data_IF_688643516572
#
_entry.id   IF_688643516572
#
_cell.length_a   1.000
_cell.length_b   1.000
_cell.length_c   1.000
_cell.angle_alpha   90.00
_cell.angle_beta   90.00
_cell.angle_gamma   90.00
#
_symmetry.space_group_name_H-M   'P 1'
#
loop_
_entity.id
_entity.type
_entity.pdbx_description
1 polymer ?
#
# COMPACT_ATOMS: atom_id res chain seq x y z
N UNK A 1 -11.19 -8.85 -22.30
CA UNK A 1 -12.40 -8.35 -21.15
C UNK A 1 -13.20 -8.13 -21.67
N UNK A 2 -14.39 -8.79 -20.80
CA UNK A 2 -15.66 -8.90 -21.42
C UNK A 2 -16.42 -8.28 -20.20
N UNK A 3 -17.02 -7.15 -21.15
CA UNK A 3 -18.54 -6.41 -20.43
C UNK A 3 -19.32 -7.21 -19.96
N UNK A 4 -19.62 -7.52 -18.48
CA UNK A 4 -21.49 -7.91 -18.04
C UNK A 4 -22.08 -7.46 -17.76
N UNK A 5 -22.25 -6.65 -16.57
CA UNK A 5 -23.24 -5.96 -16.28
C UNK A 5 -22.88 -3.90 -15.94
N UNK A 6 -24.05 -3.38 -16.10
CA UNK A 6 -23.44 -2.22 -15.56
C UNK A 6 -24.75 -1.66 -14.99
N UNK A 7 -24.46 -0.79 -13.98
CA UNK A 7 -25.65 -0.49 -12.85
C UNK A 7 -24.94 1.08 -13.27
N UNK A 8 -26.10 2.25 -13.14
CA UNK A 8 -26.01 4.08 -13.23
C UNK A 8 -27.27 4.00 -11.78
N UNK A 9 -26.79 5.05 -11.08
CA UNK A 9 -27.16 5.65 -10.57
C UNK A 9 -27.34 7.22 -10.55
N UNK A 10 -28.41 7.86 -10.71
CA UNK A 10 -28.52 9.28 -10.47
C UNK A 10 -28.85 10.22 -9.67
N UNK A 11 -28.41 11.40 -9.47
CA UNK A 11 -29.19 12.19 -8.46
C UNK A 11 -30.59 11.95 -7.59
N UNK A 12 -30.76 11.40 -6.50
CA UNK A 12 -32.06 11.30 -5.91
C UNK A 12 -33.38 11.80 -6.29
N UNK A 13 -33.14 13.17 -6.70
CA UNK A 13 -34.32 13.82 -7.54
C UNK A 13 -34.68 13.36 -8.44
N UNK A 14 -33.83 12.51 -9.47
CA UNK A 14 -33.86 12.08 -10.65
C UNK A 14 -34.67 10.50 -10.51
N UNK A 15 -34.26 10.11 -9.65
CA UNK A 15 -34.63 8.45 -9.34
C UNK A 15 -35.55 8.38 -8.72
N UNK A 16 -36.55 9.55 -7.95
CA UNK A 16 -37.95 9.48 -7.90
C UNK A 16 -38.83 9.91 -8.93
N UNK A 17 -38.45 10.48 -10.11
CA UNK A 17 -39.39 10.33 -11.86
C UNK A 17 -39.77 9.43 -12.28
N UNK A 18 -39.38 7.97 -11.92
CA UNK A 18 -38.88 7.05 -12.40
C UNK A 18 -39.90 5.28 -11.54
N UNK A 19 -41.37 6.26 -11.69
CA UNK A 19 -41.96 4.82 -10.54
C UNK A 19 -41.88 3.75 -12.11
N UNK A 20 -41.94 2.66 -11.39
CA UNK A 20 -42.64 1.62 -12.59
C UNK A 20 -41.83 0.87 -13.62
N UNK A 21 -40.90 1.56 -13.95
CA UNK A 21 -39.92 1.34 -15.00
C UNK A 21 -39.29 -0.23 -14.49
N UNK A 22 -38.52 -1.37 -15.70
CA UNK A 22 -37.89 -2.50 -15.67
C UNK A 22 -36.50 -1.29 -14.68
N UNK A 23 -35.75 -2.73 -14.56
CA UNK A 23 -34.28 -2.05 -14.14
C UNK A 23 -33.59 -1.46 -16.13
N UNK A 24 -33.91 -2.12 -16.72
CA UNK A 24 -33.12 -1.93 -17.86
C UNK A 24 -33.36 -0.86 -18.83
N UNK A 25 -35.30 -0.88 -18.33
CA UNK A 25 -35.54 0.52 -19.29
C UNK A 25 -35.43 2.02 -18.49
N UNK A 26 -35.21 1.84 -16.88
CA UNK A 26 -34.89 2.76 -16.04
C UNK A 26 -32.96 3.25 -16.87
N UNK A 27 -32.31 2.27 -16.78
CA UNK A 27 -31.13 2.71 -17.37
C UNK A 27 -30.67 2.94 -18.38
N UNK A 28 -31.93 2.69 -19.70
CA UNK A 28 -32.05 3.43 -20.83
C UNK A 28 -32.28 5.00 -21.07
N UNK A 29 -33.43 5.28 -20.09
CA UNK A 29 -33.63 6.31 -19.63
C UNK A 29 -32.61 7.79 -18.94
N UNK A 30 -32.17 6.97 -18.09
CA UNK A 30 -30.94 7.81 -17.36
C UNK A 30 -29.60 8.28 -18.44
N UNK A 31 -29.61 7.11 -19.17
CA UNK A 31 -28.32 7.49 -20.48
C UNK A 31 -29.22 8.54 -21.13
N UNK A 32 -30.12 7.96 -21.97
CA UNK A 32 -30.54 8.94 -23.25
C UNK A 32 -30.99 10.84 -22.42
N UNK A 33 -31.04 10.93 -21.17
CA UNK A 33 -31.34 12.12 -20.59
C UNK A 33 -30.18 13.18 -19.71
N UNK A 34 -29.43 12.16 -19.75
CA UNK A 34 -27.60 12.60 -19.34
C UNK A 34 -27.85 12.54 -17.48
N UNK A 35 -28.96 11.51 -17.01
CA UNK A 35 -28.86 11.84 -15.69
C UNK A 35 -27.77 11.13 -14.52
N UNK A 36 -26.95 10.19 -15.15
CA UNK A 36 -26.30 9.57 -15.06
C UNK A 36 -24.88 9.95 -13.95
N UNK A 37 -25.28 9.67 -12.27
CA UNK A 37 -23.66 10.44 -11.76
C UNK A 37 -22.70 9.15 -11.72
N UNK A 38 -23.18 7.87 -11.65
CA UNK A 38 -22.03 6.70 -11.34
C UNK A 38 -22.66 5.78 -12.28
N UNK A 39 -21.43 5.01 -12.80
CA UNK A 39 -21.71 3.68 -13.19
C UNK A 39 -20.92 2.56 -12.94
N UNK A 40 -21.52 1.80 -12.23
CA UNK A 40 -20.95 0.73 -11.81
C UNK A 40 -20.86 -0.62 -12.88
N UNK A 41 -19.72 -0.89 -13.31
CA UNK A 41 -19.28 -1.60 -14.38
C UNK A 41 -18.45 -3.45 -14.08
N UNK A 42 -19.58 -4.09 -13.95
CA UNK A 42 -18.82 -5.33 -13.71
C UNK A 42 -17.69 -6.31 -15.01
N UNK A 43 -16.99 -6.51 -15.19
CA UNK A 43 -15.74 -7.04 -16.14
C UNK A 43 -15.03 -8.47 -15.74
N UNK A 44 -15.02 -9.13 -16.19
CA UNK A 44 -13.90 -10.31 -16.27
C UNK A 44 -12.60 -9.79 -17.00
N UNK A 45 -11.36 -9.83 -16.77
CA UNK A 45 -10.58 -10.50 -17.65
C UNK A 45 -9.93 -11.78 -18.18
N UNK A 46 -10.52 -12.18 -19.16
CA UNK A 46 -10.31 -13.57 -19.68
C UNK A 46 -9.14 -14.22 -19.45
N UNK A 47 -8.37 -13.56 -19.33
CA UNK A 47 -6.80 -14.23 -19.30
C UNK A 47 -6.61 -14.39 -17.92
N UNK A 48 -6.89 -14.11 -16.86
CA UNK A 48 -6.84 -14.65 -15.08
C UNK A 48 -7.90 -15.32 -15.03
N UNK A 49 -9.18 -15.09 -15.65
CA UNK A 49 -10.50 -15.77 -15.19
C UNK A 49 -10.99 -14.69 -13.77
N UNK A 50 -10.46 -13.47 -13.32
CA UNK A 50 -10.67 -12.61 -12.52
C UNK A 50 -11.71 -11.83 -13.30
N UNK A 51 -12.77 -11.53 -11.78
CA UNK A 51 -13.88 -10.39 -12.17
C UNK A 51 -13.55 -9.50 -11.27
N UNK A 52 -13.88 -7.97 -11.87
CA UNK A 52 -14.00 -6.91 -10.92
C UNK A 52 -15.57 -5.98 -11.23
N UNK A 53 -15.55 -5.43 -10.11
CA UNK A 53 -16.74 -4.39 -10.13
C UNK A 53 -15.81 -3.27 -9.92
N UNK A 54 -16.02 -2.20 -11.27
CA UNK A 54 -15.66 -1.02 -10.69
C UNK A 54 -16.51 0.23 -10.63
N UNK A 55 -16.88 1.13 -10.18
CA UNK A 55 -17.26 2.59 -10.27
C UNK A 55 -16.51 3.09 -11.09
N UNK A 56 -17.15 4.57 -11.81
CA UNK A 56 -16.68 5.27 -12.97
C UNK A 56 -17.63 6.55 -12.65
N UNK A 57 -17.14 7.56 -12.66
CA UNK A 57 -18.06 8.71 -12.95
C UNK A 57 -17.78 10.09 -13.47
N UNK A 58 -18.79 11.05 -13.48
CA UNK A 58 -18.01 12.01 -14.48
C UNK A 58 -16.66 12.35 -15.01
N UNK A 59 -16.43 12.46 -14.09
CA UNK A 59 -14.60 12.86 -13.86
C UNK A 59 -13.56 12.10 -14.42
N UNK A 60 -14.28 10.38 -14.71
CA UNK A 60 -13.81 9.51 -15.40
C UNK A 60 -13.86 9.53 -17.02
N UNK A 61 -13.73 10.65 -17.52
CA UNK A 61 -14.33 11.65 -18.60
C UNK A 61 -14.88 10.60 -19.96
N UNK A 62 -13.41 9.83 -20.44
CA UNK A 62 -13.10 8.86 -21.67
C UNK A 62 -14.75 7.89 -21.08
N UNK A 63 -14.03 6.92 -20.11
CA UNK A 63 -14.63 5.93 -19.66
C UNK A 63 -16.01 6.29 -19.82
N UNK A 64 -16.50 7.40 -18.90
CA UNK A 64 -18.16 7.79 -18.43
C UNK A 64 -18.71 7.62 -19.81
N UNK A 65 -18.41 8.28 -20.58
CA UNK A 65 -18.35 8.39 -22.05
C UNK A 65 -19.04 7.03 -22.66
N UNK A 66 -17.55 6.34 -22.73
CA UNK A 66 -17.72 5.47 -23.40
C UNK A 66 -19.20 4.10 -23.22
N UNK A 67 -19.25 4.12 -21.74
CA UNK A 67 -20.02 3.54 -21.48
C UNK A 67 -21.52 4.03 -21.26
N UNK A 68 -21.79 5.19 -21.11
CA UNK A 68 -23.08 6.32 -21.37
C UNK A 68 -23.61 5.74 -22.75
N UNK A 69 -22.51 5.79 -23.64
CA UNK A 69 -22.51 5.35 -25.19
C UNK A 69 -23.50 4.33 -25.69
N UNK A 70 -22.63 3.29 -25.04
CA UNK A 70 -22.44 1.48 -25.08
C UNK A 70 -24.59 1.94 -24.46
N UNK A 71 -24.66 2.11 -23.74
CA UNK A 71 -26.32 2.03 -22.68
C UNK A 71 -27.04 2.39 -23.55
N UNK A 72 -27.06 3.92 -24.61
CA UNK A 72 -27.70 4.04 -25.56
C UNK A 72 -28.03 3.32 -26.84
N UNK A 73 -26.49 2.84 -27.36
CA UNK A 73 -26.83 2.08 -28.87
C UNK A 73 -27.44 0.93 -28.55
N UNK A 74 -27.52 0.36 -27.32
CA UNK A 74 -27.96 -1.12 -26.86
C UNK A 74 -29.20 -1.19 -26.21
N UNK A 75 -29.81 -0.13 -26.15
CA UNK A 75 -31.47 0.26 -25.23
C UNK A 75 -32.26 -0.90 -26.05
N UNK A 76 -32.84 -0.64 -27.38
CA UNK A 76 -33.31 -1.50 -28.17
C UNK A 76 -33.59 -3.04 -27.75
N UNK A 77 -32.11 -3.14 -28.12
CA UNK A 77 -31.62 -4.83 -27.85
C UNK A 77 -31.74 -5.38 -26.27
N UNK A 78 -31.44 -4.52 -25.42
CA UNK A 78 -31.97 -5.00 -23.86
C UNK A 78 -33.61 -5.21 -23.95
N UNK A 79 -34.33 -4.02 -24.03
CA UNK A 79 -35.93 -4.36 -24.09
C UNK A 79 -36.70 -5.39 -24.57
N UNK A 80 -36.00 -5.40 -25.83
CA UNK A 80 -36.13 -6.65 -26.46
C UNK A 80 -35.78 -8.03 -26.18
N UNK A 81 -34.81 -8.04 -25.31
CA UNK A 81 -34.18 -9.24 -24.44
C UNK A 81 -34.45 -9.86 -22.90
N UNK A 82 -34.59 -8.66 -22.24
CA UNK A 82 -35.02 -8.49 -20.94
C UNK A 82 -32.88 -8.40 -20.66
N UNK A 83 -32.17 -8.31 -21.05
CA UNK A 83 -30.64 -8.87 -21.16
C UNK A 83 -29.97 -7.81 -20.55
N UNK A 84 -29.45 -7.43 -19.24
CA UNK A 84 -28.91 -6.44 -18.76
C UNK A 84 -27.59 -6.14 -19.46
N UNK A 85 -26.58 -7.16 -20.51
CA UNK A 85 -25.50 -6.59 -20.67
C UNK A 85 -25.35 -5.16 -21.35
N UNK A 86 -24.00 -5.26 -21.51
CA UNK A 86 -23.62 -3.48 -21.95
C UNK A 86 -23.73 -3.58 -23.19
N UNK A 87 -23.00 -4.85 -24.39
CA UNK A 87 -23.35 -4.57 -25.61
C UNK A 87 -23.76 -5.89 -25.92
N UNK A 88 -25.01 -5.96 -26.72
CA UNK A 88 -25.17 -6.91 -27.43
C UNK A 88 -25.43 -6.99 -28.98
N UNK A 89 -25.34 -8.52 -29.49
CA UNK A 89 -25.66 -8.55 -30.71
C UNK A 89 -26.83 -9.58 -31.07
N UNK A 90 -27.34 -9.10 -31.99
CA UNK A 90 -28.13 -9.96 -33.02
C UNK A 90 -27.79 -10.87 -33.86
N UNK A 91 -27.90 -12.21 -33.75
CA UNK A 91 -27.29 -12.76 -34.72
C UNK A 91 -28.27 -13.44 -35.94
N UNK A 92 -27.80 -13.32 -36.39
CA UNK A 92 -28.98 -14.31 -38.12
C UNK A 92 -29.70 -14.55 -37.43
N UNK A 93 -30.20 -15.88 -36.34
CA UNK A 93 -31.42 -16.43 -36.27
C UNK A 93 -32.75 -15.79 -35.65
N UNK A 94 -32.36 -14.68 -35.34
CA UNK A 94 -32.37 -13.35 -33.89
C UNK A 94 -32.09 -13.40 -32.75
N UNK A 95 -31.66 -14.33 -31.75
CA UNK A 95 -31.29 -14.25 -30.95
C UNK A 95 -30.38 -13.27 -30.30
N UNK A 96 -30.70 -12.33 -29.66
CA UNK A 96 -29.47 -11.50 -28.70
C UNK A 96 -28.67 -11.95 -27.49
N UNK A 97 -27.85 -11.78 -28.19
CA UNK A 97 -25.90 -12.45 -26.88
C UNK A 97 -25.57 -11.16 -26.93
N UNK A 98 -24.32 -11.76 -26.12
CA UNK A 98 -22.90 -11.09 -25.95
C UNK A 98 -22.02 -11.23 -27.37
N UNK A 99 -21.68 -10.42 -27.50
CA UNK A 99 -20.59 -10.10 -28.76
C UNK A 99 -19.34 -10.84 -28.97
N UNK A 100 -18.76 -11.56 -29.96
CA UNK A 100 -17.20 -11.90 -29.73
C UNK A 100 -16.22 -10.78 -29.52
N UNK A 101 -16.02 -10.27 -28.19
CA UNK A 101 -15.36 -9.14 -27.99
C UNK A 101 -13.65 -9.00 -28.82
N UNK A 102 -13.49 -9.97 -29.16
CA UNK A 102 -12.05 -10.07 -29.93
C UNK A 102 -12.38 -9.70 -31.63
N UNK A 103 -13.38 -9.75 -32.08
CA UNK A 103 -13.57 -9.53 -33.27
C UNK A 103 -13.85 -8.27 -33.87
N UNK A 104 -12.82 -7.59 -35.11
CA UNK A 104 -12.68 -6.11 -35.08
C UNK A 104 -14.48 -5.64 -35.35
N UNK A 105 -15.07 -5.41 -35.61
CA UNK A 105 -16.75 -5.14 -35.37
C UNK A 105 -17.51 -4.86 -34.11
N UNK A 106 -16.68 -5.49 -32.66
CA UNK A 106 -16.60 -5.36 -32.21
C UNK A 106 -16.36 -4.61 -31.06
N UNK A 107 -14.82 -4.52 -31.51
CA UNK A 107 -13.75 -3.28 -30.89
C UNK A 107 -14.69 -1.71 -30.29
N UNK A 108 -13.96 -1.54 -29.07
CA UNK A 108 -14.68 0.49 -29.10
C UNK A 108 -14.28 0.98 -30.13
N UNK A 109 -13.11 1.06 -31.26
CA UNK A 109 -12.53 1.67 -31.88
C UNK A 109 -13.81 1.52 -33.28
N UNK A 110 -14.14 0.35 -33.33
CA UNK A 110 -14.59 0.04 -34.57
C UNK A 110 -16.59 0.67 -34.20
N UNK A 111 -16.87 0.20 -33.42
CA UNK A 111 -18.17 0.89 -32.61
C UNK A 111 -17.84 2.27 -32.62
N UNK A 112 -16.92 3.14 -32.04
CA UNK A 112 -17.18 4.31 -32.01
C UNK A 112 -16.85 5.05 -33.34
N UNK A 113 -16.68 4.60 -34.06
CA UNK A 113 -16.08 5.06 -35.84
C UNK A 113 -17.90 4.96 -36.77
N UNK A 114 -18.16 3.17 -36.31
CA UNK A 114 -19.40 3.17 -36.90
C UNK A 114 -20.59 4.08 -36.46
N UNK A 115 -20.33 4.77 -34.98
CA UNK A 115 -21.97 5.27 -34.49
C UNK A 115 -20.89 7.27 -34.27
N UNK A 116 -19.89 7.61 -34.64
CA UNK A 116 -19.59 8.91 -35.09
C UNK A 116 -19.49 9.32 -33.33
N UNK A 117 -18.83 8.51 -32.72
CA UNK A 117 -18.73 8.77 -31.12
C UNK A 117 -17.42 9.45 -30.91
N UNK A 118 -17.53 10.49 -30.02
CA UNK A 118 -16.60 11.60 -29.67
C UNK A 118 -15.49 10.80 -28.88
N UNK A 119 -14.72 10.13 -29.43
CA UNK A 119 -13.83 9.43 -29.01
C UNK A 119 -12.21 9.64 -29.29
N UNK A 120 -11.35 9.68 -28.34
CA UNK A 120 -9.97 10.49 -29.16
C UNK A 120 -9.09 9.07 -29.36
N UNK A 121 -8.67 9.04 -30.66
CA UNK A 121 -7.01 7.80 -30.27
C UNK A 121 -7.93 6.51 -30.27
N UNK A 122 -6.79 5.63 -30.18
CA UNK A 122 -7.06 4.04 -30.26
C UNK A 122 -8.04 3.87 -29.00
N UNK A 123 -9.44 3.59 -29.37
CA UNK A 123 -9.93 3.04 -28.20
C UNK A 123 -10.19 1.56 -27.65
N UNK A 124 -10.16 1.29 -26.85
CA UNK A 124 -10.03 -0.19 -26.66
C UNK A 124 -10.80 -0.14 -24.81
N UNK A 125 -11.84 -1.10 -24.88
CA UNK A 125 -12.08 -2.00 -23.81
C UNK A 125 -11.25 -2.30 -22.62
N UNK A 126 -10.09 -2.72 -23.08
CA UNK A 126 -9.31 -3.36 -22.39
C UNK A 126 -8.41 -1.95 -21.70
N UNK A 127 -8.84 -0.69 -21.86
CA UNK A 127 -7.78 0.40 -21.72
C UNK A 127 -8.41 1.16 -20.34
N UNK A 128 -9.93 1.38 -20.27
CA UNK A 128 -10.89 1.62 -19.01
C UNK A 128 -10.49 0.83 -17.92
N UNK A 129 -9.83 -0.81 -17.62
CA UNK A 129 -9.44 -0.94 -16.65
C UNK A 129 -8.21 -0.53 -16.26
N UNK A 130 -7.28 0.09 -16.93
CA UNK A 130 -6.16 1.08 -16.49
C UNK A 130 -6.93 2.08 -15.89
N UNK A 131 -7.71 3.23 -16.02
CA UNK A 131 -8.14 4.01 -15.34
C UNK A 131 -8.47 3.74 -13.84
N UNK A 132 -9.24 2.83 -13.80
CA UNK A 132 -9.39 2.05 -11.83
C UNK A 132 -8.18 1.69 -11.17
N UNK A 133 -7.26 1.02 -12.47
CA UNK A 133 -5.88 0.63 -11.73
C UNK A 133 -5.01 1.73 -11.42
N UNK A 134 -5.29 2.52 -12.09
CA UNK A 134 -4.46 4.10 -11.47
C UNK A 134 -5.33 4.74 -10.57
N UNK A 135 -6.33 4.66 -10.09
CA UNK A 135 -7.15 5.03 -9.36
C UNK A 135 -6.69 4.69 -7.95
N UNK A 136 -6.81 3.06 -7.72
CA UNK A 136 -6.11 2.35 -6.90
C UNK A 136 -4.56 3.02 -6.66
N UNK A 137 -4.09 2.89 -7.36
CA UNK A 137 -2.46 3.39 -7.07
C UNK A 137 -2.29 4.72 -6.63
N UNK A 138 -3.37 5.85 -7.11
CA UNK A 138 -3.39 7.00 -6.90
C UNK A 138 -3.91 6.80 -5.05
N UNK A 139 -4.83 6.13 -4.81
CA UNK A 139 -5.52 6.03 -3.53
C UNK A 139 -4.53 5.95 -2.49
N UNK A 140 -3.78 4.59 -2.76
CA UNK A 140 -2.86 4.00 -1.88
C UNK A 140 -1.31 3.13 -2.21
N UNK A 141 -0.73 4.17 -2.65
CA UNK A 141 0.57 3.18 -3.46
C UNK A 141 1.29 2.39 -2.85
N UNK A 142 1.54 2.48 -1.65
CA UNK A 142 2.16 1.49 -0.22
C UNK A 142 1.34 0.31 -0.41
N UNK A 143 -0.19 0.49 -0.18
CA UNK A 143 -0.45 -0.73 0.09
C UNK A 143 -0.91 -1.61 -1.49
N UNK A 144 -1.37 -0.58 -2.25
CA UNK A 144 -1.32 -1.55 -3.78
C UNK A 144 -0.31 -2.00 -4.28
N UNK A 145 1.41 -1.87 -4.09
CA UNK A 145 2.54 -2.51 -4.58
C UNK A 145 2.43 -3.64 -3.15
N UNK A 146 2.33 -3.37 -2.17
CA UNK A 146 2.59 -4.66 -1.18
C UNK A 146 1.54 -5.71 -1.46
N UNK A 147 0.21 -5.61 -1.22
CA UNK A 147 -0.68 -6.55 -1.82
C UNK A 147 -0.74 -7.10 -2.96
N UNK A 148 0.21 -6.73 -4.17
CA UNK A 148 0.16 -7.39 -5.02
C UNK A 148 -1.16 -7.97 -5.84
N UNK A 149 -1.77 -7.43 -5.65
CA UNK A 149 -3.73 -7.57 -6.12
C UNK A 149 -3.79 -7.16 -7.78
N UNK A 150 -3.28 -6.90 -8.51
CA UNK A 150 -3.48 -6.72 -9.52
C UNK A 150 -2.19 -6.68 -10.50
N UNK A 151 -0.91 -6.29 -9.93
CA UNK A 151 0.36 -6.84 -10.47
C UNK A 151 1.29 -6.96 -9.71
N UNK A 152 2.44 -7.59 -9.84
CA UNK A 152 3.56 -7.24 -9.09
C UNK A 152 4.03 -5.98 -9.22
N UNK A 153 4.67 -5.66 -8.49
CA UNK A 153 5.91 -4.09 -8.67
C UNK A 153 6.32 -4.16 -9.92
N UNK A 154 7.22 -5.17 -10.62
CA UNK A 154 7.77 -5.07 -11.48
C UNK A 154 7.00 -4.84 -13.03
N UNK A 155 5.67 -5.51 -12.64
CA UNK A 155 5.06 -6.03 -13.70
C UNK A 155 4.27 -4.46 -13.73
N UNK A 156 3.94 -3.50 -12.48
CA UNK A 156 3.63 -2.08 -12.81
C UNK A 156 4.06 -1.01 -13.28
N UNK A 157 5.61 -1.69 -12.77
CA UNK A 157 6.71 -0.26 -13.17
C UNK A 157 6.80 -0.15 -14.90
N UNK A 158 6.68 -1.55 -14.73
CA UNK A 158 7.13 -2.16 -16.75
C UNK A 158 5.82 -1.35 -18.01
N UNK A 159 4.74 -1.28 -17.60
CA UNK A 159 3.74 -1.27 -18.07
C UNK A 159 2.72 0.15 -18.09
N UNK A 160 2.70 0.20 -16.51
CA UNK A 160 1.53 1.40 -16.00
C UNK A 160 2.16 2.89 -15.71
N UNK A 161 3.25 3.04 -15.42
CA UNK A 161 4.03 4.61 -14.79
C UNK A 161 4.33 5.16 -16.46
N UNK A 162 3.86 4.91 -17.52
CA UNK A 162 4.06 5.43 -18.87
C UNK A 162 2.80 6.87 -18.66
N UNK A 163 1.90 6.82 -17.61
CA UNK A 163 0.85 7.99 -17.54
C UNK A 163 1.74 9.01 -16.81
N UNK A 164 1.75 10.18 -17.31
CA UNK A 164 2.74 11.59 -16.51
C UNK A 164 2.47 11.58 -15.36
N UNK A 165 0.53 11.37 -15.05
CA UNK A 165 0.49 11.43 -13.52
C UNK A 165 0.43 10.44 -12.79
N UNK A 166 1.07 8.94 -13.05
CA UNK A 166 1.73 8.31 -12.23
C UNK A 166 3.14 8.03 -12.23
N UNK A 167 3.93 8.94 -12.85
CA UNK A 167 5.27 9.77 -12.80
C UNK A 167 5.34 10.57 -11.98
N UNK A 168 4.60 11.88 -11.68
CA UNK A 168 4.76 12.43 -10.69
C UNK A 168 4.56 11.97 -9.44
N UNK A 169 3.60 10.59 -9.24
CA UNK A 169 3.68 10.25 -8.36
C UNK A 169 4.59 9.10 -7.99
N UNK A 170 4.67 8.31 -8.79
CA UNK A 170 5.91 7.51 -8.71
C UNK A 170 7.19 8.12 -8.32
N UNK A 171 7.87 9.33 -8.62
CA UNK A 171 8.73 10.42 -7.53
C UNK A 171 8.17 11.06 -6.74
N UNK A 172 7.08 11.15 -6.22
CA UNK A 172 6.41 11.30 -4.86
C UNK A 172 6.78 10.16 -4.13
N UNK A 173 6.74 8.66 -4.23
CA UNK A 173 6.80 7.51 -3.58
C UNK A 173 8.42 7.32 -3.47
N UNK A 174 9.24 7.78 -4.09
CA UNK A 174 10.88 7.62 -4.29
C UNK A 174 11.33 8.84 -3.27
N UNK A 175 10.90 9.61 -3.36
CA UNK A 175 11.02 10.83 -2.50
C UNK A 175 10.58 10.74 -1.13
N UNK A 176 9.35 10.09 -0.89
CA UNK A 176 9.32 9.59 0.85
C UNK A 176 9.72 8.41 1.15
N UNK A 177 10.50 7.62 0.13
CA UNK A 177 11.01 6.72 1.07
C UNK A 177 12.56 7.17 0.76
N UNK A 178 13.24 8.13 0.28
CA UNK A 178 14.67 8.42 0.34
C UNK A 178 14.31 9.44 1.22
N UNK A 179 13.61 10.31 1.83
CA UNK A 179 12.75 10.90 2.99
C UNK A 179 12.82 10.12 4.52
N UNK A 180 12.57 8.21 4.40
CA UNK A 180 12.41 7.97 5.12
C UNK A 180 13.65 7.64 5.35
N UNK A 181 14.44 7.17 4.58
CA UNK A 181 15.94 6.91 4.36
C UNK A 181 16.43 8.09 5.30
N UNK A 182 16.49 8.96 5.33
CA UNK A 182 16.97 10.16 5.52
C UNK A 182 16.57 10.23 7.21
N UNK A 183 15.50 10.04 7.57
CA UNK A 183 15.12 10.73 8.33
C UNK A 183 15.64 9.36 9.29
N UNK A 184 15.63 8.72 8.90
CA UNK A 184 15.66 7.38 9.66
C UNK A 184 17.64 7.15 10.12
N UNK A 185 18.42 8.32 8.99
CA UNK A 185 19.79 8.41 8.92
C UNK A 185 20.01 8.98 10.17
N UNK A 186 19.10 10.08 10.53
CA UNK A 186 19.40 11.36 11.22
C UNK A 186 18.66 11.03 12.33
N UNK A 187 17.74 10.51 12.47
CA UNK A 187 16.93 10.51 13.73
C UNK A 187 16.52 8.96 14.03
N UNK A 188 17.15 7.82 13.51
CA UNK A 188 17.71 6.29 14.17
C UNK A 188 19.03 6.33 15.03
N UNK A 189 19.06 4.98 15.32
CA UNK A 189 20.23 4.10 15.95
C UNK A 189 21.53 4.46 15.31
N UNK A 190 22.99 4.60 16.03
CA UNK A 190 23.93 4.35 14.83
C UNK A 190 24.17 3.06 15.22
N UNK A 191 24.34 2.45 14.05
CA UNK A 191 25.09 1.21 13.98
C UNK A 191 26.75 1.02 14.10
N UNK A 192 26.94 0.49 15.11
CA UNK A 192 28.81 0.22 15.03
C UNK A 192 29.06 -0.95 14.65
N UNK A 193 29.36 -1.42 13.31
CA UNK A 193 30.01 -2.79 12.76
C UNK A 193 31.04 -3.34 12.96
N UNK A 194 31.33 -4.38 13.29
CA UNK A 194 32.29 -5.40 13.89
C UNK A 194 33.60 -4.82 13.29
N UNK A 195 33.84 -4.17 12.22
CA UNK A 195 34.69 -3.75 11.63
C UNK A 195 35.02 -2.08 11.96
N UNK A 196 33.99 -1.59 12.55
CA UNK A 196 33.95 -0.11 12.92
C UNK A 196 34.63 -0.25 14.27
N UNK A 197 33.86 -1.19 15.50
CA UNK A 197 34.00 -1.53 16.49
C UNK A 197 35.68 -1.88 17.19
N UNK A 198 36.32 -2.88 15.95
CA UNK A 198 37.65 -2.69 16.36
C UNK A 198 38.69 -1.87 15.79
N UNK A 199 38.13 -1.39 14.68
CA UNK A 199 38.84 0.17 14.16
C UNK A 199 38.91 1.16 15.83
N UNK A 200 37.85 1.19 16.25
CA UNK A 200 37.92 2.22 17.78
C UNK A 200 38.89 1.54 18.86
N UNK A 201 38.34 0.35 18.50
CA UNK A 201 39.46 -0.14 19.99
C UNK A 201 41.18 -0.11 19.32
N UNK A 202 41.73 0.12 17.74
CA UNK A 202 42.85 0.73 17.72
C UNK A 202 43.12 1.74 18.01
N UNK A 203 42.08 2.68 17.67
CA UNK A 203 42.76 4.33 18.32
C UNK A 203 42.44 4.75 16.66
N UNK A 204 41.17 4.13 15.70
CA UNK A 204 40.82 4.95 14.57
C UNK A 204 39.80 6.07 15.43
N UNK A 205 39.38 6.78 14.28
CA UNK A 205 38.48 7.80 14.50
C UNK A 205 36.95 7.34 14.18
N UNK A 206 35.95 7.46 14.78
CA UNK A 206 34.79 7.37 15.07
C UNK A 206 33.92 8.39 14.29
N UNK A 207 33.62 8.16 12.52
CA UNK A 207 32.81 9.22 12.20
C UNK A 207 31.09 9.75 13.23
N UNK A 208 30.93 10.24 13.14
CA UNK A 208 29.85 10.85 14.47
C UNK A 208 29.12 10.34 15.76
N UNK A 209 30.28 9.73 16.27
CA UNK A 209 30.69 9.40 17.65
C UNK A 209 31.95 10.20 18.67
N UNK A 210 31.68 10.83 19.34
CA UNK A 210 32.85 11.42 20.10
C UNK A 210 34.12 10.67 20.41
N UNK A 211 35.39 10.62 20.33
CA UNK A 211 36.16 9.40 20.93
C UNK A 211 36.01 9.03 22.59
N UNK A 212 35.21 9.62 23.14
CA UNK A 212 35.15 9.50 24.80
C UNK A 212 33.87 8.83 24.47
N UNK A 213 33.03 8.71 23.66
CA UNK A 213 31.35 8.19 23.80
C UNK A 213 32.06 6.39 23.16
N UNK A 214 33.25 6.78 21.87
CA UNK A 214 33.62 5.83 21.06
C UNK A 214 34.78 4.55 22.05
N UNK A 215 34.85 5.25 23.07
CA UNK A 215 36.09 4.32 23.74
C UNK A 215 35.34 4.12 24.82
N UNK A 216 33.96 4.68 25.32
CA UNK A 216 33.20 3.78 26.64
C UNK A 216 32.16 2.24 25.84
N UNK A 217 31.84 3.00 24.90
CA UNK A 217 31.02 1.79 23.77
C UNK A 217 32.20 0.89 23.65
N UNK A 218 33.21 0.92 23.55
CA UNK A 218 34.00 -0.62 22.95
C UNK A 218 34.54 -1.07 24.62
N UNK A 219 34.64 -0.27 25.60
CA UNK A 219 35.04 -0.64 26.85
C UNK A 219 33.16 -1.30 27.97
N UNK A 220 32.27 -1.55 26.95
CA UNK A 220 30.55 -1.98 27.29
C UNK A 220 30.33 -1.15 28.51
N UNK A 221 30.91 0.39 28.70
CA UNK A 221 30.22 1.18 29.50
C UNK A 221 28.81 1.51 29.23
N UNK A 222 28.85 1.80 28.60
CA UNK A 222 27.40 2.47 27.64
C UNK A 222 26.06 1.84 27.43
N UNK A 223 26.03 -0.10 28.04
CA UNK A 223 25.23 -0.82 27.91
C UNK A 223 23.83 -0.71 28.45
N UNK A 224 22.92 -0.21 27.74
CA UNK A 224 21.52 -0.58 28.61
C UNK A 224 21.08 -1.67 28.66
N UNK A 225 19.53 -1.91 28.62
CA UNK A 225 19.16 -3.11 29.21
C UNK A 225 18.67 -3.93 27.54
N UNK A 226 18.85 -2.99 26.44
CA UNK A 226 18.75 -3.47 25.30
C UNK A 226 20.05 -3.19 23.92
N UNK A 227 20.14 -1.97 23.89
CA UNK A 227 21.08 -1.15 23.40
C UNK A 227 22.66 -0.53 23.92
N UNK A 228 23.15 0.07 23.59
CA UNK A 228 24.00 1.11 23.84
C UNK A 228 23.78 2.18 23.98
N UNK A 229 24.20 3.35 24.88
CA UNK A 229 23.00 4.60 25.05
C UNK A 229 24.30 5.75 24.95
N UNK A 230 24.15 7.03 24.27
CA UNK A 230 25.08 8.01 24.35
C UNK A 230 24.69 8.33 25.22
N UNK A 231 23.49 8.92 25.70
CA UNK A 231 22.83 9.90 27.11
C UNK A 231 21.82 9.17 27.42
N UNK A 232 21.62 8.97 28.81
CA UNK A 232 20.08 9.01 29.50
C UNK A 232 19.26 9.82 29.97
N UNK A 233 20.04 10.95 29.32
CA UNK A 233 19.56 11.94 30.34
C UNK A 233 19.08 12.85 29.00
N UNK A 234 19.54 13.08 27.69
CA UNK A 234 19.02 13.95 26.30
C UNK A 234 18.03 13.07 25.51
N UNK A 235 17.29 11.80 26.10
CA UNK A 235 16.20 11.58 25.03
C UNK A 235 15.25 12.65 24.45
N UNK A 236 15.10 12.15 23.33
CA UNK A 236 14.01 12.76 22.41
C UNK A 236 12.15 12.47 23.59
N UNK A 237 12.03 11.22 23.74
CA UNK A 237 10.80 11.07 24.92
C UNK A 237 10.79 11.46 26.23
N UNK A 238 12.08 11.76 26.52
CA UNK A 238 11.47 12.68 28.27
C UNK A 238 12.02 14.17 27.99
N UNK A 239 11.36 14.52 29.17
CA UNK A 239 12.25 16.51 29.42
C UNK A 239 13.72 15.88 29.70
N UNK A 240 14.01 17.20 28.98
CA UNK A 240 15.57 17.21 28.94
C UNK A 240 16.21 17.53 30.26
N UNK A 241 17.27 16.20 30.49
CA UNK A 241 17.80 15.96 31.68
C UNK A 241 17.15 15.31 32.81
N UNK A 242 15.72 14.53 32.16
CA UNK A 242 15.04 13.40 32.93
C UNK A 242 16.03 12.38 33.03
N UNK A 243 15.65 11.06 33.29
CA UNK A 243 16.24 9.91 33.11
C UNK A 243 15.72 9.21 32.04
N UNK A 244 15.90 8.39 31.07
CA UNK A 244 15.46 8.27 29.69
C UNK A 244 14.52 6.48 30.38
N UNK A 245 13.02 6.88 30.35
CA UNK A 245 11.98 5.38 30.63
C UNK A 245 12.13 4.22 29.23
N UNK A 246 12.48 4.90 28.28
CA UNK A 246 11.96 3.91 27.46
C UNK A 246 12.54 2.56 27.06
N UNK A 247 13.54 2.46 27.51
CA UNK A 247 14.11 1.20 27.77
C UNK A 247 13.44 -0.37 27.64
N UNK A 248 11.92 0.17 28.43
CA UNK A 248 11.02 -0.81 29.04
C UNK A 248 9.89 -0.88 27.57
N UNK A 249 10.04 -0.62 26.66
CA UNK A 249 9.32 -0.59 25.49
C UNK A 249 9.93 -1.00 24.20
N UNK A 250 11.82 -1.08 24.58
CA UNK A 250 12.14 -1.30 23.42
C UNK A 250 12.45 -0.56 21.97
N UNK A 251 12.14 1.05 22.56
CA UNK A 251 12.47 1.82 21.91
C UNK A 251 13.63 2.31 22.09
N UNK A 252 14.45 1.56 22.08
CA UNK A 252 15.93 1.96 22.39
C UNK A 252 16.32 1.50 20.49
N UNK A 253 16.10 0.86 19.83
CA UNK A 253 16.45 0.21 18.52
C UNK A 253 15.95 1.14 17.36
N UNK A 254 15.00 1.82 17.90
CA UNK A 254 14.01 3.21 16.71
C UNK A 254 15.16 4.79 17.58
N UNK A 255 15.80 4.52 18.40
CA UNK A 255 16.15 6.01 18.82
C UNK A 255 17.59 6.63 18.64
N UNK A 256 17.34 7.73 18.25
CA UNK A 256 19.10 8.55 17.99
C UNK A 256 19.91 8.53 19.15
N UNK A 257 19.36 8.20 20.09
CA UNK A 257 20.86 8.07 21.28
C UNK A 257 21.46 6.87 21.25
N UNK A 258 21.02 5.64 20.86
CA UNK A 258 21.28 4.55 20.51
C UNK A 258 22.30 3.81 19.75
N UNK A 259 23.63 3.42 20.99
CA UNK A 259 24.37 2.47 19.73
C UNK A 259 24.61 1.11 19.86
N UNK A 260 24.06 0.37 18.19
CA UNK A 260 23.91 -0.54 18.37
C UNK A 260 25.35 -1.43 17.46
N UNK A 261 25.73 -2.56 18.04
CA UNK A 261 26.72 -3.21 18.21
C UNK A 261 26.90 -4.76 17.60
N UNK A 262 27.89 -5.92 17.35
CA UNK A 262 26.92 -6.80 17.51
C UNK A 262 26.73 -7.24 18.92
N UNK A 263 27.22 -7.83 19.24
CA UNK A 263 26.89 -8.01 20.84
C UNK A 263 25.42 -7.44 21.41
N UNK A 264 24.85 -6.37 20.77
CA UNK A 264 23.36 -5.86 21.08
C UNK A 264 22.11 -7.05 19.86
N UNK A 265 22.74 -7.41 18.79
CA UNK A 265 21.70 -8.10 17.86
C UNK A 265 21.19 -9.59 18.69
N UNK A 266 21.39 -10.37 19.54
CA UNK A 266 20.30 -10.89 19.76
C UNK A 266 18.81 -10.70 20.58
N UNK A 267 19.44 -9.34 21.64
CA UNK A 267 18.31 -8.33 21.84
C UNK A 267 17.42 -7.96 20.81
N UNK A 268 18.08 -7.67 19.40
CA UNK A 268 17.51 -6.65 18.40
C UNK A 268 16.45 -8.18 17.74
N UNK A 269 16.89 -8.81 17.80
CA UNK A 269 16.62 -10.42 16.93
C UNK A 269 14.56 -10.73 18.01
N UNK A 270 15.26 -10.98 19.57
CA UNK A 270 14.10 -11.19 20.26
C UNK A 270 13.34 -10.15 20.13
N UNK A 271 13.43 -8.57 20.58
CA UNK A 271 12.33 -7.99 20.20
C UNK A 271 11.55 -7.61 18.69
N UNK A 272 12.67 -7.88 17.45
CA UNK A 272 11.24 -7.90 16.12
C UNK A 272 10.77 -8.93 16.28
N UNK A 273 11.16 -10.49 16.82
CA UNK A 273 10.10 -11.43 17.01
C UNK A 273 8.88 -11.30 18.00
N UNK A 274 9.10 -10.76 18.89
CA UNK A 274 8.05 -9.96 19.56
C UNK A 274 7.12 -9.10 18.78
N UNK A 275 7.80 -7.69 17.91
CA UNK A 275 6.94 -7.06 18.06
C UNK A 275 6.52 -7.03 16.16
N UNK A 276 6.53 -8.50 15.77
CA UNK A 276 6.02 -9.26 14.79
C UNK A 276 4.85 -8.63 14.48
N UNK A 277 4.31 -8.01 13.13
CA UNK A 277 2.96 -7.94 13.05
C UNK A 277 1.02 -8.64 13.38
N UNK A 278 1.49 -10.14 12.95
CA UNK A 278 1.34 -11.10 13.55
C UNK A 278 0.92 -11.24 15.06
N UNK A 279 1.74 -10.76 15.49
CA UNK A 279 1.33 -11.18 17.51
C UNK A 279 0.72 -9.61 17.75
N UNK A 280 0.06 -8.32 16.65
CA UNK A 280 -0.52 -7.76 17.71
C UNK A 280 -1.72 -7.31 18.06
N UNK A 281 -2.43 -7.23 18.65
CA UNK A 281 -3.58 -7.11 19.15
C UNK A 281 -4.53 -6.44 19.24
N UNK A 282 -4.19 -5.15 18.68
CA UNK A 282 -4.57 -3.59 18.04
C UNK A 282 -3.80 -3.56 17.25
N UNK A 283 -4.05 -3.52 15.94
CA UNK A 283 -3.35 -3.33 14.36
C UNK A 283 -3.22 -1.69 14.30
N UNK A 284 -3.92 -0.92 15.42
CA UNK A 284 -3.49 0.66 15.43
C UNK A 284 -2.62 1.01 16.20
N UNK A 285 -2.70 0.38 17.39
CA UNK A 285 -1.56 0.65 18.71
C UNK A 285 -0.44 0.04 17.91
N UNK A 286 -0.11 -1.19 17.06
CA UNK A 286 1.19 -1.66 16.73
C UNK A 286 1.66 -0.44 15.88
N UNK A 287 0.73 -0.11 14.32
CA UNK A 287 1.41 1.08 13.34
C UNK A 287 1.94 1.89 14.20
N UNK A 288 1.22 2.27 15.50
CA UNK A 288 1.45 3.89 16.19
C UNK A 288 3.22 3.58 16.85
N UNK A 289 2.75 2.38 17.63
CA UNK A 289 4.13 2.37 18.59
C UNK A 289 5.53 1.06 18.63
N UNK A 290 4.82 0.36 17.85
CA UNK A 290 5.40 -1.06 17.43
C UNK A 290 6.66 -1.35 15.91
N UNK A 291 5.71 -0.52 15.13
CA UNK A 291 6.30 -0.71 13.69
C UNK A 291 7.13 -0.26 13.58
N UNK A 292 7.55 1.14 14.05
CA UNK A 292 9.01 1.89 13.84
C UNK A 292 9.93 1.11 14.37
N UNK A 293 9.78 0.43 15.75
CA UNK A 293 11.10 -0.45 15.98
C UNK A 293 11.00 -1.82 14.98
N UNK A 294 10.06 -2.16 15.03
CA UNK A 294 10.34 -3.62 14.01
C UNK A 294 10.67 -3.14 12.46
N UNK A 295 10.61 -2.17 11.94
CA UNK A 295 10.65 -1.55 10.62
C UNK A 295 12.27 -1.14 10.51
N UNK A 296 12.88 -0.42 11.66
CA UNK A 296 14.64 -0.19 11.87
C UNK A 296 15.43 -1.22 12.57
N UNK A 297 14.41 -2.21 13.13
CA UNK A 297 15.42 -3.32 13.26
C UNK A 297 15.32 -4.19 11.93
N UNK A 298 14.55 -4.54 11.32
CA UNK A 298 14.54 -5.40 10.12
C UNK A 298 15.06 -4.86 8.68
N UNK A 299 14.65 -3.20 8.42
CA UNK A 299 15.33 -2.72 7.31
C UNK A 299 16.62 -1.78 7.25
N UNK A 300 17.23 -1.63 8.90
CA UNK A 300 18.45 -0.98 9.11
C UNK A 300 18.88 -1.91 10.02
N UNK A 301 18.99 -1.79 11.10
CA UNK A 301 19.96 -2.69 11.98
C UNK A 301 20.03 -4.06 11.62
N UNK A 302 19.26 -5.42 11.20
CA UNK A 302 19.78 -6.36 10.63
C UNK A 302 20.09 -6.70 9.39
N UNK A 303 20.08 -5.55 8.05
CA UNK A 303 21.09 -5.36 7.28
C UNK A 303 21.79 -5.12 7.21
N UNK A 304 22.98 -3.98 8.58
CA UNK A 304 24.15 -3.46 8.19
C UNK A 304 24.91 -4.46 9.29
N UNK A 305 24.64 -6.19 9.35
CA UNK A 305 25.85 -7.55 9.40
C UNK A 305 25.25 -8.51 8.88
N UNK A 306 26.38 -8.96 8.59
CA UNK A 306 26.72 -10.17 7.56
C UNK A 306 25.42 -11.19 7.99
N UNK A 307 25.34 -12.07 7.16
CA UNK A 307 24.08 -13.06 7.29
C UNK A 307 24.07 -14.33 8.32
N UNK A 308 25.95 -14.73 8.55
CA UNK A 308 26.23 -15.46 9.66
C UNK A 308 26.08 -15.08 11.14
N UNK A 309 26.86 -13.20 11.36
CA UNK A 309 26.37 -13.12 12.86
C UNK A 309 25.04 -12.74 13.17
N UNK A 310 23.86 -12.65 12.02
CA UNK A 310 22.71 -12.32 11.87
C UNK A 310 22.05 -13.93 12.39
N UNK A 311 22.48 -14.93 11.91
CA UNK A 311 22.19 -16.44 12.17
C UNK A 311 22.63 -16.78 13.61
N UNK A 312 23.98 -16.48 13.87
CA UNK A 312 24.62 -16.84 15.29
C UNK A 312 23.94 -15.93 16.27
N UNK A 313 23.52 -14.65 16.29
CA UNK A 313 22.83 -14.19 17.02
C UNK A 313 21.42 -14.67 17.63
N UNK A 314 20.93 -15.05 15.96
CA UNK A 314 19.79 -15.83 16.50
C UNK A 314 19.35 -16.90 17.15
N UNK A 315 20.50 -17.90 17.30
CA UNK A 315 20.31 -18.69 18.39
C UNK A 315 20.70 -18.26 19.56
N UNK A 316 20.66 -16.79 19.99
CA UNK A 316 21.24 -16.38 21.27
C UNK A 316 19.70 -16.00 22.03
N UNK A 317 18.52 -15.27 20.84
CA UNK A 317 17.76 -14.46 21.17
C UNK A 317 16.79 -15.07 21.98
N UNK A 318 16.27 -16.06 22.08
CA UNK A 318 15.61 -16.91 23.13
C UNK A 318 16.29 -16.91 24.69
N UNK A 319 17.44 -16.47 24.67
CA UNK A 319 17.82 -16.89 25.49
C UNK A 319 18.34 -15.33 26.47
N UNK A 320 18.10 -14.21 25.48
CA UNK A 320 18.41 -13.09 25.72
C UNK A 320 17.52 -12.65 26.84
N UNK A 321 17.94 -11.73 28.00
CA UNK A 321 16.81 -11.16 28.91
C UNK A 321 16.40 -9.78 28.17
N UNK A 322 15.14 -9.74 28.13
CA UNK A 322 14.54 -8.56 27.09
C UNK A 322 13.45 -8.33 29.06
N UNK A 323 13.55 -7.01 29.20
CA UNK A 323 12.57 -6.02 29.72
C UNK A 323 11.43 -6.71 29.74
N UNK A 324 10.49 -7.26 30.69
CA UNK A 324 9.15 -7.53 30.63
C UNK A 324 8.28 -6.46 30.50
N UNK A 325 8.39 -5.13 30.57
CA UNK A 325 7.39 -4.00 30.12
C UNK A 325 6.91 -4.21 28.74
N UNK A 326 8.12 -4.55 27.53
CA UNK A 326 8.13 -4.99 26.18
C UNK A 326 7.32 -5.92 26.22
N UNK A 327 7.11 -7.28 26.91
CA UNK A 327 6.24 -8.58 26.59
C UNK A 327 4.99 -7.90 26.99
N UNK A 328 4.40 -6.76 28.49
CA UNK A 328 3.02 -6.58 28.94
C UNK A 328 2.44 -5.78 27.39
N UNK A 329 3.16 -4.63 27.42
CA UNK A 329 2.51 -3.63 26.30
C UNK A 329 1.91 -3.86 25.15
N UNK A 330 2.73 -4.95 24.47
CA UNK A 330 2.63 -5.48 23.11
C UNK A 330 1.40 -6.52 23.20
N UNK A 331 1.21 -7.28 24.68
CA UNK A 331 -0.19 -8.42 24.58
C UNK A 331 -1.26 -7.54 25.08
N UNK A 332 -1.28 -6.26 25.35
CA UNK A 332 -2.26 -5.44 25.58
C UNK A 332 -2.44 -5.96 27.46
N UNK A 333 -2.07 -4.94 28.06
CA UNK A 333 -2.66 -5.24 29.82
C UNK A 333 -4.28 -4.58 29.65
N UNK A 334 -4.96 -5.21 30.65
CA UNK A 334 -6.26 -4.85 30.49
C UNK A 334 -5.74 -3.18 31.42
N UNK A 335 -6.50 -2.21 30.98
CA UNK A 335 -6.36 -0.96 32.10
C UNK A 335 -7.21 -1.24 33.15
N UNK A 336 -6.51 -0.98 34.39
CA UNK A 336 -7.23 -1.06 35.48
C UNK A 336 -7.73 0.74 35.61
N UNK A 337 -9.37 1.06 35.83
CA UNK A 337 -9.75 1.98 35.60
C UNK A 337 -9.27 2.88 36.70
N UNK A 338 -8.78 4.22 35.74
CA UNK A 338 -8.43 5.21 36.77
C UNK A 338 -8.96 5.57 37.76
N UNK A 339 -8.12 5.89 38.91
CA UNK A 339 -8.69 6.40 40.29
C UNK A 339 -8.93 7.68 40.09
#
# INVERSE_FOLDING_TARGET
>A
MTVHDIEATTDPAADGSLPGLSPTDRLGNFADNDLIELLRVRYTKNRAHETYDEVYARRDTAPFTAFRWALMLNAAARVDSGNPFLILMKDERGSIKQPPWRREPYLLSAIAARNSLPLSGPNQWARLRKVATTREVLADPRAYLANGRRHSAKTFFGHYTNSSVLRSEAGRILIDSVNDMFDSAISGPTIVTPDAEQAIRTGADAPGIDPDTANALVAGQLDGPHAGCRDPLDSPYEKKGAVCTKSITGTCFACPNALITLHHLPAALAIQHMTHPDRAADPRIWQTHWKPIYDTITEVVLPAFNPEQVKQARQQANLTPIDAGVFNDIRGVPEAPAS
#
